data_IF_766505257103
#
_entry.id   IF_766505257103
#
_cell.length_a   1.000
_cell.length_b   1.000
_cell.length_c   1.000
_cell.angle_alpha   90.00
_cell.angle_beta   90.00
_cell.angle_gamma   90.00
#
_symmetry.space_group_name_H-M   'P 1'
#
loop_
_entity.id
_entity.type
_entity.pdbx_description
1 polymer ?
#
# COMPACT_ATOMS: atom_id res chain seq x y z
N UNK A 1 34.69 -49.30 -21.80
CA UNK A 1 34.57 -47.81 -22.79
C UNK A 1 32.98 -47.44 -22.78
N UNK A 2 32.16 -48.24 -22.06
CA UNK A 2 30.67 -48.14 -22.44
C UNK A 2 29.75 -47.66 -21.24
N UNK A 3 30.26 -47.71 -20.32
CA UNK A 3 29.85 -47.54 -19.24
C UNK A 3 30.17 -45.89 -18.47
N UNK A 4 30.87 -45.35 -18.90
CA UNK A 4 31.05 -44.02 -18.71
C UNK A 4 30.26 -43.11 -19.59
N UNK A 5 29.67 -43.14 -20.48
CA UNK A 5 29.03 -42.58 -21.28
C UNK A 5 27.45 -42.48 -20.95
N UNK A 6 27.31 -43.85 -20.26
CA UNK A 6 25.70 -43.60 -19.53
C UNK A 6 25.64 -42.90 -17.86
N UNK A 7 26.56 -42.25 -17.31
CA UNK A 7 26.73 -41.20 -16.13
C UNK A 7 26.75 -40.32 -16.37
N UNK A 8 27.37 -39.68 -17.58
CA UNK A 8 27.58 -38.62 -17.98
C UNK A 8 25.96 -37.78 -18.69
N UNK A 9 25.67 -38.98 -19.30
CA UNK A 9 24.49 -37.94 -19.82
C UNK A 9 22.96 -38.12 -18.64
N UNK A 10 23.04 -38.69 -17.79
CA UNK A 10 22.10 -38.85 -16.48
C UNK A 10 22.25 -37.89 -15.49
N UNK A 11 23.54 -37.29 -15.64
CA UNK A 11 24.04 -36.13 -14.78
C UNK A 11 23.82 -34.77 -15.62
N UNK A 12 23.67 -34.69 -17.15
CA UNK A 12 23.21 -33.75 -17.71
C UNK A 12 21.49 -33.53 -17.67
N UNK A 13 20.81 -34.80 -17.78
CA UNK A 13 19.55 -34.67 -17.43
C UNK A 13 19.16 -34.36 -16.31
N UNK A 14 19.85 -34.56 -14.73
CA UNK A 14 19.50 -34.09 -13.60
C UNK A 14 19.76 -32.49 -13.70
N UNK A 15 20.86 -31.53 -14.33
CA UNK A 15 21.03 -30.39 -13.84
C UNK A 15 19.52 -29.72 -14.76
N UNK A 16 18.81 -29.99 -15.77
CA UNK A 16 17.54 -29.27 -16.14
C UNK A 16 16.30 -29.30 -15.46
N UNK A 17 16.05 -29.47 -14.02
CA UNK A 17 14.90 -29.53 -13.79
C UNK A 17 15.47 -28.99 -12.40
N UNK A 18 15.96 -27.67 -11.82
CA UNK A 18 15.72 -27.00 -10.84
C UNK A 18 15.21 -25.99 -12.02
N UNK A 19 13.72 -26.07 -11.39
CA UNK A 19 12.46 -25.01 -11.57
C UNK A 19 12.87 -23.95 -10.88
N UNK A 20 13.48 -22.98 -11.46
CA UNK A 20 13.58 -21.76 -10.93
C UNK A 20 12.07 -21.71 -11.10
N UNK A 21 11.88 -21.06 -9.75
CA UNK A 21 10.55 -20.20 -9.62
C UNK A 21 11.20 -18.97 -10.04
N UNK A 22 10.54 -18.60 -10.93
CA UNK A 22 10.61 -16.92 -11.42
C UNK A 22 10.09 -16.13 -10.87
N UNK A 23 10.81 -15.29 -9.56
CA UNK A 23 10.42 -14.31 -8.58
C UNK A 23 9.64 -13.32 -9.81
N UNK A 24 8.66 -13.20 -9.45
CA UNK A 24 8.00 -12.36 -10.35
C UNK A 24 7.90 -11.40 -9.80
N UNK A 25 9.04 -10.27 -10.97
CA UNK A 25 9.08 -8.98 -10.30
C UNK A 25 7.99 -7.67 -10.29
N UNK A 26 6.80 -8.00 -10.71
CA UNK A 26 5.68 -6.78 -10.54
C UNK A 26 4.19 -8.39 -10.46
N UNK A 27 3.38 -7.78 -9.35
CA UNK A 27 2.05 -8.19 -9.15
C UNK A 27 0.70 -7.54 -9.37
N UNK A 28 -0.15 -7.91 -9.50
CA UNK A 28 -1.89 -6.61 -9.58
C UNK A 28 -1.85 -6.57 -10.43
N UNK A 29 -3.40 -5.71 -10.76
CA UNK A 29 -3.25 -5.17 -12.16
C UNK A 29 -2.48 -4.30 -13.05
N UNK A 30 -2.27 -4.84 -14.16
CA UNK A 30 -1.44 -4.30 -15.31
C UNK A 30 -2.36 -3.04 -16.10
N UNK A 31 -2.34 -1.73 -16.07
CA UNK A 31 -3.07 -0.59 -16.88
C UNK A 31 -1.39 -0.04 -17.71
N UNK A 32 -1.77 -0.20 -19.20
CA UNK A 32 -0.90 0.19 -20.12
C UNK A 32 -0.96 2.18 -20.39
N UNK A 33 -1.74 2.74 -19.81
CA UNK A 33 -1.47 3.92 -19.59
C UNK A 33 -1.46 4.33 -17.97
N UNK A 34 -0.96 3.25 -17.33
CA UNK A 34 -0.30 3.39 -15.85
C UNK A 34 1.29 2.83 -15.54
N UNK A 35 1.81 2.69 -17.09
CA UNK A 35 3.40 2.19 -17.32
C UNK A 35 4.51 2.72 -16.55
N UNK A 36 4.18 4.10 -16.61
CA UNK A 36 5.04 4.85 -15.88
C UNK A 36 5.32 4.80 -14.68
N UNK A 37 3.99 4.45 -13.61
CA UNK A 37 4.35 4.25 -11.84
C UNK A 37 4.64 2.68 -11.98
N UNK A 38 4.58 1.82 -13.21
CA UNK A 38 5.46 0.48 -12.85
C UNK A 38 7.23 0.82 -13.33
N UNK A 39 7.67 1.85 -13.94
CA UNK A 39 8.52 2.26 -14.55
C UNK A 39 9.38 2.81 -12.80
N UNK A 40 9.39 4.02 -12.42
CA UNK A 40 9.40 4.83 -11.54
C UNK A 40 9.59 3.93 -10.27
N UNK A 41 8.40 2.89 -9.75
CA UNK A 41 8.50 1.86 -8.94
C UNK A 41 9.46 0.99 -8.99
N UNK A 42 10.13 0.63 -10.27
CA UNK A 42 11.18 -0.48 -10.60
C UNK A 42 12.62 0.24 -10.24
N UNK A 43 12.86 1.53 -10.89
CA UNK A 43 13.50 2.26 -10.31
C UNK A 43 13.75 2.54 -9.10
N UNK A 44 13.09 3.32 -8.09
CA UNK A 44 13.42 2.98 -6.69
C UNK A 44 13.69 2.02 -6.11
N UNK A 45 12.83 0.73 -6.36
CA UNK A 45 13.78 0.07 -5.85
C UNK A 45 15.20 -0.68 -6.00
N UNK A 46 15.25 -0.72 -7.22
CA UNK A 46 16.96 -0.83 -7.61
C UNK A 46 17.68 0.22 -7.52
N UNK A 47 17.34 1.22 -7.51
CA UNK A 47 18.47 2.10 -7.08
C UNK A 47 18.48 2.85 -5.49
N UNK A 48 17.85 2.38 -4.54
CA UNK A 48 17.72 2.08 -3.60
C UNK A 48 17.88 1.30 -2.71
N UNK A 49 18.42 -0.04 -3.56
CA UNK A 49 18.48 -1.62 -2.82
C UNK A 49 17.20 -1.78 -2.04
N UNK A 50 16.00 -1.13 -2.26
CA UNK A 50 14.89 -1.88 -1.68
C UNK A 50 14.07 -3.22 -2.19
N UNK A 51 14.19 -4.35 -1.18
CA UNK A 51 13.82 -5.52 -1.70
C UNK A 51 12.31 -5.40 -2.11
N UNK A 52 11.26 -4.87 -1.63
CA UNK A 52 9.88 -4.86 -1.74
C UNK A 52 8.80 -3.64 -1.43
N UNK A 53 7.92 -3.18 -2.46
CA UNK A 53 7.08 -1.95 -2.19
C UNK A 53 5.69 -2.33 -2.78
N UNK A 54 4.65 -1.55 -2.76
CA UNK A 54 3.64 -1.25 -2.99
C UNK A 54 3.19 -0.30 -3.76
N UNK A 55 2.41 0.19 -4.38
CA UNK A 55 1.67 1.06 -4.95
C UNK A 55 0.22 1.49 -5.02
N UNK A 56 -0.56 1.89 -4.86
CA UNK A 56 -2.08 2.27 -4.92
C UNK A 56 -2.54 4.01 -5.28
N UNK A 57 -3.02 3.82 -6.35
CA UNK A 57 -3.29 4.93 -6.47
C UNK A 57 -5.35 4.93 -7.20
N UNK A 58 -5.85 5.98 -6.19
CA UNK A 58 -7.12 6.22 -6.54
C UNK A 58 -7.35 7.40 -7.30
N UNK A 59 -8.44 7.66 -8.67
CA UNK A 59 -8.67 8.65 -9.22
C UNK A 59 -10.01 8.73 -9.18
N UNK A 60 -10.44 9.91 -8.65
CA UNK A 60 -12.55 10.17 -8.44
C UNK A 60 -12.93 9.11 -7.59
N UNK A 61 -11.91 8.60 -6.74
CA UNK A 61 -12.82 7.49 -5.74
C UNK A 61 -12.45 6.43 -5.97
N UNK A 62 -12.42 5.82 -6.95
CA UNK A 62 -12.12 4.75 -7.79
C UNK A 62 -10.92 3.87 -7.84
N UNK A 63 -10.42 3.09 -6.90
CA UNK A 63 -9.23 2.41 -7.30
C UNK A 63 -8.32 2.37 -8.44
N UNK A 64 -7.57 2.61 -9.50
CA UNK A 64 -7.12 2.74 -10.67
C UNK A 64 -6.09 2.11 -11.57
N UNK A 65 -5.23 1.91 -9.64
CA UNK A 65 -3.83 0.83 -9.87
C UNK A 65 -3.58 0.99 -8.26
N UNK A 66 -3.18 -0.55 -8.61
CA UNK A 66 -2.63 -1.61 -7.26
C UNK A 66 -2.05 -2.76 -7.40
N UNK A 67 -0.60 -2.46 -7.28
CA UNK A 67 0.41 -3.11 -7.72
C UNK A 67 1.57 -3.33 -6.28
N UNK A 68 2.19 -4.63 -6.47
CA UNK A 68 3.48 -5.23 -6.18
C UNK A 68 4.60 -5.40 -6.87
N UNK A 69 5.88 -4.62 -6.02
CA UNK A 69 6.49 -4.76 -6.93
C UNK A 69 7.97 -5.27 -5.77
N UNK A 70 9.04 -6.56 -6.63
CA UNK A 70 9.83 -6.81 -5.59
C UNK A 70 9.43 -7.98 -4.81
N UNK A 71 10.42 -7.85 -3.48
CA UNK A 71 10.12 -9.07 -2.68
C UNK A 71 9.36 -8.78 -1.28
N UNK A 72 8.52 -9.34 -0.81
CA UNK A 72 7.61 -9.56 0.43
C UNK A 72 9.00 -10.29 1.44
N UNK A 73 9.23 -11.50 1.13
CA UNK A 73 10.14 -12.65 2.03
C UNK A 73 11.33 -12.37 0.65
N UNK A 74 13.05 -11.91 0.70
CA UNK A 74 14.30 -12.25 0.19
C UNK A 74 14.44 -14.35 0.52
N UNK A 75 13.68 -14.61 1.45
CA UNK A 75 14.94 -16.07 2.03
C UNK A 75 13.72 -16.76 1.53
N UNK A 76 12.10 -16.69 1.53
CA UNK A 76 11.53 -17.42 0.87
C UNK A 76 11.25 -17.00 -0.72
N UNK A 77 11.70 -16.31 -1.14
CA UNK A 77 11.23 -15.57 -2.27
C UNK A 77 10.14 -15.23 -2.74
N UNK A 78 9.42 -14.69 -1.94
CA UNK A 78 8.09 -14.58 -2.35
C UNK A 78 7.68 -12.86 -3.12
N UNK A 79 7.01 -12.69 -3.69
CA UNK A 79 6.65 -11.72 -4.20
C UNK A 79 5.87 -10.95 -3.52
N UNK A 80 5.98 -9.06 -3.37
CA UNK A 80 5.33 -8.50 -3.01
C UNK A 80 3.81 -8.62 -3.76
N UNK A 81 2.52 -8.93 -3.11
CA UNK A 81 1.42 -8.59 -3.50
C UNK A 81 0.63 -7.28 -3.09
N UNK A 82 -0.52 -6.95 -4.02
CA UNK A 82 -1.61 -6.07 -3.38
C UNK A 82 -2.23 -6.17 -2.04
N UNK A 83 -2.08 -7.53 -2.04
CA UNK A 83 -3.20 -7.68 0.03
C UNK A 83 -2.31 -8.21 0.62
N UNK A 84 -0.70 -7.38 0.54
CA UNK A 84 -0.25 -7.67 1.56
C UNK A 84 0.02 -5.93 2.64
N UNK A 85 0.43 -6.75 3.69
CA UNK A 85 0.70 -5.66 4.73
C UNK A 85 1.68 -5.26 4.54
N UNK A 86 2.05 -3.56 5.14
CA UNK A 86 3.50 -3.43 5.53
C UNK A 86 3.34 -2.62 6.97
N UNK A 87 4.03 -2.47 7.89
CA UNK A 87 3.90 -1.24 8.74
C UNK A 87 3.89 -0.51 8.15
N UNK A 88 2.89 0.50 8.92
CA UNK A 88 2.74 1.83 8.11
C UNK A 88 3.38 3.28 9.00
N UNK A 89 3.99 2.51 9.92
CA UNK A 89 4.70 3.80 10.93
C UNK A 89 3.63 4.60 11.45
N UNK A 90 4.39 6.45 11.15
CA UNK A 90 3.34 7.42 11.09
C UNK A 90 1.85 7.60 10.68
N UNK A 91 2.00 6.97 9.72
CA UNK A 91 0.63 7.04 9.10
C UNK A 91 -0.71 6.78 10.40
N UNK A 92 -0.39 6.04 10.96
CA UNK A 92 -1.30 5.59 11.97
C UNK A 92 -1.23 6.81 13.07
N UNK A 93 -0.66 7.38 13.24
CA UNK A 93 -1.10 8.95 13.46
C UNK A 93 -2.80 9.71 12.37
N UNK A 94 -2.54 9.69 11.24
CA UNK A 94 -3.87 9.85 10.80
C UNK A 94 -5.00 8.77 11.48
N UNK A 95 -5.19 7.85 11.79
CA UNK A 95 -5.88 6.81 11.93
C UNK A 95 -6.44 7.04 13.16
N UNK A 96 -5.57 7.60 14.75
CA UNK A 96 -5.85 8.53 15.71
C UNK A 96 -6.53 9.60 15.55
N UNK A 97 -6.33 10.23 14.38
CA UNK A 97 -6.42 12.04 13.99
C UNK A 97 -8.34 11.70 13.79
N UNK A 98 -8.51 10.58 12.62
CA UNK A 98 -9.75 10.79 12.24
C UNK A 98 -10.61 9.92 13.09
N UNK A 99 -10.48 9.16 13.83
CA UNK A 99 -11.19 8.48 15.30
C UNK A 99 -11.33 9.62 16.56
N UNK A 100 -10.22 10.20 16.67
CA UNK A 100 -10.65 12.00 17.62
C UNK A 100 -11.89 12.18 17.23
N UNK A 101 -11.68 12.65 15.65
CA UNK A 101 -12.83 13.53 14.89
C UNK A 101 -14.12 13.03 14.89
N UNK A 102 -14.22 11.47 14.60
CA UNK A 102 -15.30 11.20 14.78
C UNK A 102 -15.86 10.83 16.34
N UNK A 103 -15.40 11.27 17.71
CA UNK A 103 -15.33 11.03 18.74
C UNK A 103 -15.75 12.81 18.82
N UNK A 104 -15.13 13.74 18.77
CA UNK A 104 -15.67 15.26 18.15
C UNK A 104 -16.80 15.36 17.70
N UNK A 105 -17.04 14.95 16.79
CA UNK A 105 -18.29 14.52 15.87
C UNK A 105 -19.39 14.40 16.55
N UNK A 106 -19.14 13.87 17.51
CA UNK A 106 -20.62 13.35 18.34
C UNK A 106 -20.70 13.66 19.38
N UNK A 107 -19.73 15.01 19.83
CA UNK A 107 -20.01 15.54 21.23
C UNK A 107 -19.40 14.99 22.40
N UNK A 108 -18.66 13.84 22.18
CA UNK A 108 -18.13 12.77 23.40
C UNK A 108 -16.88 13.32 23.70
N UNK A 109 -16.11 14.51 22.64
CA UNK A 109 -14.69 14.99 23.33
C UNK A 109 -13.81 16.65 22.61
N UNK A 110 -14.14 17.32 23.20
CA UNK A 110 -13.81 18.80 22.54
C UNK A 110 -12.36 18.80 22.09
N UNK A 111 -11.43 19.29 21.22
CA UNK A 111 -10.55 19.75 20.87
C UNK A 111 -9.40 20.74 21.93
N UNK A 112 -10.59 21.34 22.88
CA UNK A 112 -9.95 21.98 23.67
C UNK A 112 -9.80 21.69 25.69
N UNK A 113 -10.59 20.31 24.95
CA UNK A 113 -10.68 19.71 26.47
C UNK A 113 -8.94 19.19 27.06
N UNK A 114 -9.08 19.95 28.16
CA UNK A 114 -7.89 18.79 29.37
C UNK A 114 -7.65 17.24 29.01
N UNK A 115 -6.18 16.85 28.94
CA UNK A 115 -6.04 15.60 29.13
C UNK A 115 -5.56 15.26 30.49
N UNK A 116 -4.64 15.55 31.27
CA UNK A 116 -4.48 15.28 32.45
C UNK A 116 -4.90 15.74 33.52
N UNK A 117 -4.37 15.31 34.84
CA UNK A 117 -5.30 15.62 36.07
C UNK A 117 -6.83 15.50 36.57
N UNK A 118 -6.87 16.63 38.07
CA UNK A 118 -8.34 15.79 38.39
C UNK A 118 -9.59 15.99 37.28
N UNK A 119 -9.03 17.20 36.56
CA UNK A 119 -10.18 17.46 35.96
C UNK A 119 -10.14 16.98 34.29
N UNK A 120 -9.19 16.40 33.99
CA UNK A 120 -8.96 16.10 32.53
C UNK A 120 -9.59 14.43 32.35
N UNK A 121 -9.57 14.35 31.09
CA UNK A 121 -9.87 13.23 30.70
C UNK A 121 -9.18 12.24 30.99
N UNK A 122 -8.36 12.12 31.36
CA UNK A 122 -7.03 10.83 32.10
C UNK A 122 -7.19 11.74 33.28
N UNK A 123 -7.70 11.06 34.07
CA UNK A 123 -8.24 11.84 35.85
C UNK A 123 -7.77 10.57 36.78
N UNK A 124 -6.97 9.66 36.32
CA UNK A 124 -6.51 8.23 36.70
C UNK A 124 -5.16 8.82 37.81
N UNK A 125 -5.42 8.41 39.53
CA UNK A 125 -4.35 8.49 40.26
C UNK A 125 -2.83 9.30 39.61
N UNK A 126 -2.36 8.11 38.92
CA UNK A 126 -1.08 8.39 38.31
C UNK A 126 -1.36 9.65 37.38
N UNK A 127 -2.29 10.56 37.06
CA UNK A 127 -1.71 11.41 36.38
C UNK A 127 -2.19 12.80 37.10
N UNK A 128 -2.48 12.41 38.84
CA UNK A 128 -2.58 13.49 39.15
C UNK A 128 -1.39 14.12 39.82
N UNK A 129 -0.30 13.49 39.75
CA UNK A 129 1.09 13.90 41.27
C UNK A 129 1.96 13.74 40.11
N UNK A 130 2.03 15.05 38.74
CA UNK A 130 2.89 15.10 37.74
C UNK A 130 3.60 16.08 38.26
N UNK A 131 5.32 16.38 38.48
CA UNK A 131 5.80 17.21 38.88
C UNK A 131 5.86 18.81 37.40
N UNK A 132 6.39 18.31 36.13
CA UNK A 132 5.67 19.74 35.42
C UNK A 132 4.44 20.51 35.82
N UNK A 133 3.79 20.95 36.42
CA UNK A 133 2.26 21.52 36.48
C UNK A 133 2.01 22.07 35.26
N UNK A 134 2.73 22.71 34.10
CA UNK A 134 2.17 22.82 32.26
C UNK A 134 1.57 21.52 31.69
N UNK A 135 1.54 20.22 32.58
CA UNK A 135 1.22 19.30 31.67
C UNK A 135 -0.39 19.05 31.63
N UNK A 136 -0.80 19.92 33.02
CA UNK A 136 -2.39 19.74 33.21
C UNK A 136 -3.21 21.14 31.92
N UNK A 137 -2.56 22.05 31.40
CA UNK A 137 -2.69 22.73 30.30
C UNK A 137 -2.62 22.06 28.98
N UNK A 138 -2.15 20.86 28.84
CA UNK A 138 -2.32 19.76 27.49
C UNK A 138 -3.90 19.71 26.95
N UNK A 139 -4.20 19.99 26.14
CA UNK A 139 -5.55 19.45 25.46
C UNK A 139 -5.47 18.57 24.52
N UNK A 140 -6.64 17.86 23.82
CA UNK A 140 -6.67 17.13 22.69
C UNK A 140 -6.21 17.95 21.34
N UNK A 141 -6.01 19.42 20.97
CA UNK A 141 -5.60 19.49 19.75
C UNK A 141 -3.75 19.52 20.13
N UNK A 142 -3.59 20.15 21.26
CA UNK A 142 -1.97 20.44 21.47
C UNK A 142 -1.69 19.14 21.19
N UNK A 143 -2.33 17.40 21.70
CA UNK A 143 -1.44 16.36 21.17
C UNK A 143 -1.65 16.23 19.59
N UNK A 144 -2.37 16.15 18.96
CA UNK A 144 -3.04 16.45 18.12
C UNK A 144 -1.87 16.58 16.62
N UNK A 145 -1.86 18.16 17.31
CA UNK A 145 -0.82 19.14 16.27
C UNK A 145 0.58 19.21 16.97
N UNK A 146 0.99 18.15 18.05
CA UNK A 146 2.31 18.22 18.20
C UNK A 146 2.57 19.62 19.15
N UNK A 147 1.90 19.98 19.61
CA UNK A 147 2.28 21.29 20.73
C UNK A 147 1.89 21.19 22.64
N UNK A 148 2.22 19.79 22.66
CA UNK A 148 2.28 19.62 23.80
C UNK A 148 3.05 19.60 24.74
N UNK A 149 4.58 20.40 23.61
CA UNK A 149 6.12 20.14 24.57
C UNK A 149 6.44 18.87 25.08
N UNK A 150 6.20 17.96 25.24
CA UNK A 150 6.34 16.36 25.30
C UNK A 150 7.31 15.92 24.68
N UNK A 151 8.41 15.33 24.74
CA UNK A 151 9.30 14.70 23.99
C UNK A 151 8.98 13.24 23.24
N UNK A 152 9.45 13.08 22.38
CA UNK A 152 9.38 11.83 21.73
C UNK A 152 9.52 10.44 22.44
N UNK A 153 10.44 10.04 23.13
CA UNK A 153 11.09 9.15 24.29
C UNK A 153 10.71 9.07 25.04
N UNK A 154 10.45 9.61 26.06
CA UNK A 154 9.76 9.07 27.06
C UNK A 154 8.26 9.09 27.86
N UNK A 155 7.85 7.64 28.08
CA UNK A 155 6.66 7.47 28.78
C UNK A 155 6.63 7.41 30.23
N UNK A 156 7.05 8.38 30.92
CA UNK A 156 7.13 8.39 32.20
C UNK A 156 7.02 10.10 32.41
N UNK A 157 5.85 10.45 32.37
CA UNK A 157 4.92 11.19 32.85
C UNK A 157 5.36 12.46 34.04
N UNK A 158 5.73 11.42 34.91
CA UNK A 158 5.50 11.64 36.64
C UNK A 158 7.09 12.78 36.82
N UNK A 159 8.20 12.47 35.88
CA UNK A 159 9.42 12.98 36.33
C UNK A 159 9.67 13.79 34.99
N UNK A 160 9.07 14.19 33.67
CA UNK A 160 9.11 14.53 32.55
C UNK A 160 8.85 16.25 32.47
N UNK A 161 9.97 16.66 32.24
CA UNK A 161 9.44 18.28 32.21
C UNK A 161 8.61 18.65 30.55
N UNK A 162 7.96 19.49 30.12
CA UNK A 162 7.75 19.75 29.19
C UNK A 162 8.85 20.77 28.37
N UNK A 163 9.32 21.14 27.39
CA UNK A 163 9.91 21.56 26.63
C UNK A 163 9.97 22.67 26.38
N UNK A 164 8.46 23.25 26.57
CA UNK A 164 7.46 24.43 26.37
C UNK A 164 6.21 24.67 27.05
N UNK A 165 5.24 25.83 27.68
CA UNK A 165 4.42 25.64 27.59
C UNK A 165 3.69 24.94 26.49
N UNK A 166 2.36 24.34 26.85
CA UNK A 166 1.17 23.90 25.25
C UNK A 166 1.08 24.88 24.85
N UNK A 167 0.53 25.08 23.85
CA UNK A 167 0.30 25.63 22.70
C UNK A 167 1.33 27.06 22.45
N UNK A 168 2.54 26.83 22.62
CA UNK A 168 3.43 28.20 22.25
C UNK A 168 4.26 27.63 21.33
N UNK A 169 4.50 26.19 21.06
CA UNK A 169 5.72 25.88 20.02
C UNK A 169 5.45 24.58 19.73
N UNK A 170 5.87 23.84 18.83
CA UNK A 170 5.82 22.29 18.40
C UNK A 170 6.52 21.68 18.25
N UNK A 171 6.43 20.32 18.73
CA UNK A 171 7.98 18.83 18.78
C UNK A 171 6.74 18.06 18.57
N UNK A 172 7.89 17.12 17.17
CA UNK A 172 6.89 16.14 16.95
C UNK A 172 7.26 15.18 18.32
N UNK A 173 6.04 14.56 18.60
CA UNK A 173 5.89 13.94 19.64
C UNK A 173 4.99 12.17 19.61
N UNK A 174 5.46 11.22 19.53
CA UNK A 174 4.95 10.40 19.45
C UNK A 174 4.03 10.00 20.78
N UNK A 175 4.82 10.19 21.71
CA UNK A 175 4.21 9.85 23.03
C UNK A 175 2.57 10.70 23.26
N UNK A 176 2.61 12.00 22.84
CA UNK A 176 1.03 12.37 22.69
C UNK A 176 0.33 11.95 21.68
N UNK A 177 0.50 11.08 20.77
CA UNK A 177 -0.53 9.97 20.44
C UNK A 177 -0.69 8.92 20.77
N UNK A 178 0.12 8.27 21.59
CA UNK A 178 0.25 7.04 22.46
C UNK A 178 -0.96 7.51 23.75
N UNK A 179 -0.83 8.80 24.33
CA UNK A 179 -2.20 9.43 25.05
C UNK A 179 -3.11 9.53 24.41
N UNK A 180 -3.43 10.10 23.42
CA UNK A 180 -4.62 10.37 22.53
C UNK A 180 -5.06 8.90 22.30
N UNK A 181 -4.47 7.18 21.98
CA UNK A 181 -4.78 5.97 21.80
C UNK A 181 -5.19 6.06 23.42
N UNK A 182 -4.65 5.98 24.40
CA UNK A 182 -5.40 6.08 25.93
C UNK A 182 -6.49 7.14 26.16
N UNK A 183 -7.08 8.26 25.56
CA UNK A 183 -7.96 9.07 25.67
C UNK A 183 -9.23 8.16 24.92
N UNK A 184 -8.88 7.80 23.66
CA UNK A 184 -10.19 7.11 22.68
C UNK A 184 -10.32 5.82 23.99
N UNK A 185 -9.63 4.87 24.51
CA UNK A 185 -9.73 4.00 25.09
C UNK A 185 -10.83 4.45 26.70
N UNK A 186 -10.57 5.35 27.26
CA UNK A 186 -10.38 6.43 28.30
C UNK A 186 -12.67 6.63 28.38
N UNK A 187 -12.52 7.23 26.81
CA UNK A 187 -13.94 7.98 26.39
C UNK A 187 -15.01 6.62 26.10
N UNK A 188 -14.07 5.80 24.94
CA UNK A 188 -15.21 4.05 24.60
C UNK A 188 -15.49 3.44 25.49
N UNK A 189 -14.13 2.85 26.57
CA UNK A 189 -14.91 2.14 27.59
C UNK A 189 -14.09 0.58 26.67
N UNK A 190 -13.62 0.90 25.57
CA UNK A 190 -12.82 -0.30 24.28
C UNK A 190 -11.31 -0.47 24.04
N UNK A 191 -10.70 -1.00 24.11
CA UNK A 191 -9.56 -1.04 23.70
C UNK A 191 -9.33 -0.39 22.20
N UNK A 192 -8.17 0.48 22.13
CA UNK A 192 -8.24 1.47 20.89
C UNK A 192 -8.20 0.61 20.01
N UNK A 193 -7.75 -0.50 19.07
CA UNK A 193 -7.59 -0.97 18.50
C UNK A 193 -8.93 -1.64 17.59
N UNK A 194 -9.53 -2.28 18.84
CA UNK A 194 -10.84 -2.77 18.89
C UNK A 194 -11.56 -1.79 18.36
N UNK A 195 -12.14 -0.43 19.17
CA UNK A 195 -12.69 0.35 18.85
C UNK A 195 -12.41 1.08 17.11
N UNK A 196 -11.26 1.50 17.21
CA UNK A 196 -10.46 1.61 15.38
C UNK A 196 -11.71 0.73 14.53
N UNK A 197 -10.93 -0.32 14.80
CA UNK A 197 -11.35 -1.39 13.57
C UNK A 197 -12.94 -1.22 13.10
N UNK A 198 -13.52 -1.60 14.90
CA UNK A 198 -15.22 -1.49 14.66
C UNK A 198 -16.21 -0.42 13.93
N UNK A 199 -15.56 0.55 14.57
CA UNK A 199 -16.05 2.09 14.31
C UNK A 199 -15.46 2.63 12.65
N UNK A 200 -14.38 2.73 12.85
CA UNK A 200 -13.74 3.49 11.54
C UNK A 200 -13.56 2.44 10.46
N UNK A 201 -13.03 1.16 10.76
CA UNK A 201 -12.60 0.77 9.30
C UNK A 201 -13.34 -0.36 8.88
N UNK A 202 -14.31 -1.10 9.84
CA UNK A 202 -14.80 -2.49 9.05
C UNK A 202 -16.09 -1.17 8.45
N UNK A 203 -16.70 -0.39 8.75
CA UNK A 203 -17.73 0.26 7.53
C UNK A 203 -17.20 0.79 6.24
N UNK A 204 -16.07 0.72 6.26
CA UNK A 204 -15.32 0.58 5.12
C UNK A 204 -15.13 -0.15 4.58
N UNK A 205 -15.16 -1.62 4.90
CA UNK A 205 -14.60 -2.91 4.42
C UNK A 205 -13.31 -3.02 4.46
N UNK A 206 -12.74 -2.52 5.24
CA UNK A 206 -11.26 -3.10 5.86
C UNK A 206 -10.91 -3.62 6.81
N UNK A 207 -10.57 -5.10 5.95
CA UNK A 207 -10.28 -5.63 6.83
C UNK A 207 -9.15 -6.20 7.51
N UNK A 208 -8.05 -6.16 6.90
CA UNK A 208 -6.84 -6.94 7.02
C UNK A 208 -6.15 -5.21 7.78
N UNK A 209 -6.21 -4.30 7.72
CA UNK A 209 -5.50 -2.95 8.64
C UNK A 209 -5.88 -3.46 10.55
N UNK A 210 -4.92 -3.78 11.12
CA UNK A 210 -4.60 -4.08 12.59
C UNK A 210 -3.49 -3.55 13.16
N UNK A 211 -3.16 -3.66 14.61
CA UNK A 211 -1.89 -3.42 15.12
C UNK A 211 -0.48 -4.41 14.59
N UNK A 212 0.16 -4.07 14.21
CA UNK A 212 1.38 -5.20 13.92
C UNK A 212 1.97 -5.59 15.01
N UNK A 213 3.16 -6.75 15.24
CA UNK A 213 3.52 -6.96 16.04
C UNK A 213 5.18 -6.75 15.74
N UNK A 214 5.89 -7.05 17.18
CA UNK A 214 7.26 -6.25 16.94
C UNK A 214 8.43 -7.53 16.43
N UNK A 215 7.80 -8.52 17.24
CA UNK A 215 8.79 -9.42 16.69
C UNK A 215 8.92 -10.28 15.47
N UNK A 216 9.79 -10.70 15.01
CA UNK A 216 9.87 -11.74 13.44
C UNK A 216 8.44 -12.84 13.46
N UNK A 217 8.72 -13.65 14.61
CA UNK A 217 8.16 -15.26 15.07
C UNK A 217 6.15 -14.40 15.47
N UNK A 218 6.43 -13.07 15.61
CA UNK A 218 4.50 -12.99 15.72
C UNK A 218 4.36 -11.80 14.50
N UNK A 219 4.61 -12.25 13.42
CA UNK A 219 4.28 -11.50 12.10
C UNK A 219 3.27 -11.80 11.94
N UNK A 220 2.23 -10.72 11.51
CA UNK A 220 1.04 -11.15 10.93
C UNK A 220 1.00 -12.18 9.65
N UNK A 221 -0.13 -12.69 9.50
CA UNK A 221 -0.41 -13.46 7.92
C UNK A 221 -0.76 -12.57 6.39
N UNK A 222 0.38 -12.25 5.56
CA UNK A 222 -0.12 -11.67 4.65
C UNK A 222 1.17 -10.59 5.12
N UNK A 223 1.95 -10.50 6.27
CA UNK A 223 3.07 -9.48 5.88
C UNK A 223 4.06 -9.43 5.74
N UNK A 224 4.72 -8.59 4.99
CA UNK A 224 6.32 -8.39 4.53
C UNK A 224 6.91 -9.09 5.45
N UNK A 225 8.46 -9.27 5.08
CA UNK A 225 9.54 -9.17 5.75
C UNK A 225 10.11 -7.49 5.61
N UNK A 226 11.11 -7.21 7.18
CA UNK A 226 11.31 -5.61 7.03
C UNK A 226 12.90 -6.14 6.99
N UNK A 227 13.84 -5.19 6.23
CA UNK A 227 14.86 -4.72 6.19
C UNK A 227 15.87 -3.88 6.44
N UNK A 228 16.64 -3.83 7.13
CA UNK A 228 17.49 -2.41 7.95
C UNK A 228 18.65 -3.05 7.35
N UNK A 229 19.80 -2.06 7.42
CA UNK A 229 21.23 -1.95 6.40
C UNK A 229 21.56 -3.42 6.93
N UNK A 230 22.32 -4.22 6.13
CA UNK A 230 22.68 -5.37 6.52
C UNK A 230 24.18 -5.63 7.45
N UNK A 231 24.67 -4.41 7.33
CA UNK A 231 25.82 -4.52 8.43
C UNK A 231 25.65 -3.81 9.75
N UNK A 232 23.93 -3.60 9.98
CA UNK A 232 23.40 -2.97 11.20
C UNK A 232 23.89 -4.06 12.58
N UNK A 233 24.58 -3.41 13.02
CA UNK A 233 24.62 -4.72 14.29
C UNK A 233 23.16 -5.29 15.06
N UNK A 234 23.33 -6.95 15.68
CA UNK A 234 22.31 -6.62 16.51
C UNK A 234 22.27 -6.05 17.86
N UNK A 235 21.06 -5.14 18.61
CA UNK A 235 20.81 -4.52 19.53
C UNK A 235 20.34 -5.24 20.68
N UNK A 236 20.13 -5.02 21.64
CA UNK A 236 18.95 -5.61 22.97
C UNK A 236 17.69 -5.27 22.49
N UNK A 237 17.07 -6.59 22.87
CA UNK A 237 15.47 -6.65 22.75
C UNK A 237 15.06 -5.65 23.76
N UNK A 238 13.85 -4.23 23.17
CA UNK A 238 13.39 -3.88 24.42
C UNK A 238 12.28 -4.50 25.19
N UNK A 239 11.93 -6.26 24.85
CA UNK A 239 11.52 -6.82 25.78
C UNK A 239 11.86 -6.76 26.78
N UNK A 240 13.05 -8.07 26.42
CA UNK A 240 14.09 -8.24 27.29
C UNK A 240 15.75 -8.29 27.16
N UNK A 241 16.20 -7.39 27.45
CA UNK A 241 17.52 -6.57 27.09
C UNK A 241 18.64 -7.40 26.98
N UNK A 242 18.37 -8.85 27.75
CA UNK A 242 19.55 -10.20 27.42
C UNK A 242 19.50 -10.43 26.44
N UNK A 243 18.23 -10.18 25.36
CA UNK A 243 18.25 -11.06 24.20
C UNK A 243 18.64 -9.66 22.66
N UNK A 244 19.37 -10.22 22.40
CA UNK A 244 20.16 -9.83 20.79
C UNK A 244 19.00 -9.99 20.03
N UNK A 245 18.54 -8.46 19.14
CA UNK A 245 17.92 -9.00 18.13
C UNK A 245 18.19 -7.95 16.83
N UNK A 246 17.35 -8.07 15.57
CA UNK A 246 17.41 -7.44 14.64
C UNK A 246 16.93 -5.47 15.04
N UNK A 247 17.44 -5.04 14.76
CA UNK A 247 16.92 -3.65 14.56
C UNK A 247 15.09 -3.36 14.69
N UNK A 248 14.78 -3.55 13.45
CA UNK A 248 13.81 -3.93 13.32
C UNK A 248 12.62 -4.73 13.46
N UNK A 249 13.00 -5.84 14.49
CA UNK A 249 12.62 -6.46 15.07
C UNK A 249 12.83 -6.80 16.59
N UNK A 250 11.81 -5.79 17.50
CA UNK A 250 12.03 -5.21 18.37
C UNK A 250 13.44 -4.76 19.46
N UNK A 251 14.06 -4.23 18.32
CA UNK A 251 15.48 -3.75 18.84
C UNK A 251 15.19 -2.12 19.07
N UNK A 252 13.92 -1.26 18.49
CA UNK A 252 14.17 -0.24 18.71
C UNK A 252 12.69 0.68 18.80
N UNK A 253 12.13 -0.10 18.66
CA UNK A 253 10.29 0.01 18.35
C UNK A 253 9.34 -0.94 18.74
N UNK A 254 8.52 -0.44 19.76
CA UNK A 254 7.11 -1.41 20.08
C UNK A 254 6.04 -1.10 19.31
N UNK A 255 5.57 -2.01 18.40
CA UNK A 255 4.28 -2.21 17.79
C UNK A 255 3.07 -1.77 18.44
N UNK A 256 3.36 -2.94 19.63
CA UNK A 256 2.22 -3.03 20.74
C UNK A 256 1.96 -2.08 21.75
N UNK A 257 3.08 -1.72 21.87
CA UNK A 257 2.98 0.19 22.66
C UNK A 257 2.29 1.32 22.27
N UNK A 258 2.43 1.19 21.08
CA UNK A 258 2.73 2.64 19.96
C UNK A 258 1.41 2.21 19.00
N UNK A 259 0.50 1.58 19.16
CA UNK A 259 -0.86 1.34 18.40
C UNK A 259 -1.18 3.09 17.60
N UNK A 260 -1.26 3.81 18.54
CA UNK A 260 -2.12 4.98 18.25
C UNK A 260 -1.49 5.58 17.38
N UNK A 261 0.12 5.55 17.69
CA UNK A 261 1.49 6.45 17.18
C UNK A 261 2.42 5.93 15.71
N UNK A 262 2.32 4.56 15.71
CA UNK A 262 3.16 3.83 14.85
C UNK A 262 2.98 2.71 14.68
N UNK A 263 2.16 1.80 15.44
CA UNK A 263 1.89 0.49 15.45
C UNK A 263 1.12 -0.41 14.58
N UNK A 264 1.10 0.36 13.81
CA UNK A 264 -0.33 0.11 12.77
C UNK A 264 0.34 -0.80 11.31
N UNK A 265 -0.29 -2.33 10.81
CA UNK A 265 -0.12 -2.42 9.95
C UNK A 265 -1.11 -2.18 8.57
N UNK A 266 -1.15 -1.89 7.27
CA UNK A 266 -2.01 -1.86 6.54
C UNK A 266 -1.52 -2.34 4.68
N UNK A 267 -2.37 -2.75 4.54
CA UNK A 267 -2.00 -2.56 2.42
C UNK A 267 -1.86 -1.14 1.77
N UNK A 268 -1.50 -0.55 0.71
CA UNK A 268 -1.94 0.45 0.28
C UNK A 268 -3.29 0.65 -0.51
N UNK A 269 -3.84 -0.29 -0.78
CA UNK A 269 -5.13 -0.23 -0.75
C UNK A 269 -5.96 0.31 0.02
N UNK A 270 -5.79 -0.75 1.16
CA UNK A 270 -6.28 -0.09 2.61
C UNK A 270 -6.50 1.61 2.89
N UNK A 271 -5.41 2.19 2.54
CA UNK A 271 -4.79 3.10 2.90
C UNK A 271 -5.41 3.91 2.21
N UNK A 272 -5.58 4.11 0.42
CA UNK A 272 -5.94 4.64 -0.25
C UNK A 272 -7.84 4.82 0.10
N UNK A 273 -8.44 3.26 0.11
CA UNK A 273 -10.02 3.13 0.74
C UNK A 273 -9.86 4.56 2.17
N UNK A 274 -9.03 4.16 3.11
CA UNK A 274 -9.45 5.21 4.15
C UNK A 274 -9.38 6.12 3.73
N UNK A 275 -8.57 7.07 2.69
CA UNK A 275 -8.47 8.20 3.00
C UNK A 275 -10.01 8.80 1.54
N UNK A 276 -10.01 7.61 0.97
CA UNK A 276 -11.27 8.32 0.23
C UNK A 276 -12.62 8.26 1.20
N UNK A 277 -12.33 8.05 2.17
CA UNK A 277 -13.59 8.49 3.44
C UNK A 277 -13.44 9.74 4.32
N UNK A 278 -12.41 10.20 4.03
CA UNK A 278 -12.09 11.38 4.35
C UNK A 278 -11.52 12.69 3.75
N UNK A 279 -11.69 12.95 2.30
CA UNK A 279 -10.58 13.26 1.32
C UNK A 279 -11.27 14.11 0.78
N UNK A 280 -12.71 14.51 0.95
CA UNK A 280 -14.05 15.75 0.61
C UNK A 280 -14.37 15.63 -0.54
N UNK A 281 -13.68 14.73 -1.24
CA UNK A 281 -14.55 14.36 -2.88
C UNK A 281 -15.87 14.21 -2.67
N UNK A 282 -17.14 14.25 -3.76
CA UNK A 282 -17.95 13.87 -3.83
C UNK A 282 -18.14 12.53 -4.26
N UNK A 283 -16.69 11.87 -4.88
CA UNK A 283 -16.95 10.29 -6.09
C UNK A 283 -17.14 9.73 -4.90
N UNK A 284 -17.04 9.54 -3.45
CA UNK A 284 -17.35 8.66 -2.14
C UNK A 284 -17.52 9.75 -0.89
N UNK A 285 -18.63 9.01 -0.27
CA UNK A 285 -19.35 9.70 1.26
C UNK A 285 -17.77 9.24 1.79
N UNK A 286 -18.01 10.67 2.69
CA UNK A 286 -17.19 10.94 3.74
C UNK A 286 -17.53 10.26 4.84
N UNK A 287 -16.89 9.81 6.09
CA UNK A 287 -17.13 9.27 7.49
C UNK A 287 -17.41 10.33 8.70
N UNK A 288 -16.64 11.24 7.95
CA UNK A 288 -16.88 12.81 9.08
C UNK A 288 -17.87 13.99 8.09
N UNK A 289 -18.32 14.70 8.63
CA UNK A 289 -18.78 15.91 8.28
C UNK A 289 -17.75 17.13 7.50
N UNK A 290 -18.34 17.71 6.39
CA UNK A 290 -17.16 18.32 5.74
C UNK A 290 -16.58 19.45 6.68
N UNK A 291 -17.11 19.98 7.71
CA UNK A 291 -16.84 21.07 8.66
C UNK A 291 -16.17 20.23 9.63
N UNK A 292 -16.58 19.14 9.89
CA UNK A 292 -15.18 18.01 10.82
C UNK A 292 -13.64 18.29 10.29
N UNK A 293 -13.93 18.00 8.99
CA UNK A 293 -12.93 17.42 7.89
C UNK A 293 -12.00 18.52 7.78
N UNK A 294 -12.95 19.88 7.49
CA UNK A 294 -12.44 21.51 7.78
C UNK A 294 -11.34 21.93 8.96
N UNK A 295 -11.90 21.59 10.31
CA UNK A 295 -11.90 21.95 11.18
C UNK A 295 -10.06 20.43 11.42
N UNK A 296 -10.16 19.10 11.00
CA UNK A 296 -9.04 18.38 10.72
C UNK A 296 -7.95 18.45 10.35
N UNK A 297 -8.01 19.52 9.18
CA UNK A 297 -6.99 19.85 7.84
C UNK A 297 -6.65 20.98 7.85
N UNK A 298 -7.29 22.22 8.52
CA UNK A 298 -6.72 23.67 8.91
C UNK A 298 -5.25 23.76 9.70
N UNK A 299 -4.49 24.04 9.16
CA UNK A 299 -3.30 24.26 9.66
C UNK A 299 -3.29 25.33 11.07
N UNK A 300 -2.53 24.55 11.75
CA UNK A 300 -2.46 25.38 13.15
C UNK A 300 -0.91 25.70 13.26
N UNK A 301 0.14 25.59 13.02
CA UNK A 301 1.66 25.85 12.90
C UNK A 301 2.03 25.50 12.00
N UNK A 302 3.56 25.65 11.60
CA UNK A 302 4.58 24.99 10.81
C UNK A 302 5.48 24.11 11.64
N UNK A 303 5.51 22.83 10.87
CA UNK A 303 6.54 21.30 11.23
C UNK A 303 7.84 21.67 10.38
N UNK A 304 8.65 21.52 10.57
CA UNK A 304 9.97 21.06 9.46
C UNK A 304 9.81 21.91 8.17
N UNK A 305 9.45 23.40 8.29
CA UNK A 305 9.11 24.10 7.21
C UNK A 305 7.32 23.86 6.43
N UNK A 306 7.05 22.70 6.79
CA UNK A 306 5.70 22.71 6.14
C UNK A 306 4.23 22.65 7.03
N UNK A 307 3.21 23.60 6.56
CA UNK A 307 2.02 23.77 7.29
C UNK A 307 1.69 22.09 8.26
N UNK A 308 1.48 22.25 9.02
CA UNK A 308 0.48 21.19 10.05
C UNK A 308 -0.23 21.18 10.57
N UNK A 309 -1.61 19.89 10.69
CA UNK A 309 -3.48 20.18 11.27
C UNK A 309 -3.21 19.26 12.47
N UNK A 310 -4.27 18.63 12.35
CA UNK A 310 -4.20 17.84 13.37
C UNK A 310 -4.15 16.18 12.57
N UNK A 311 -2.78 15.47 12.38
CA UNK A 311 -2.31 14.83 12.25
C UNK A 311 -1.80 14.86 10.59
N UNK A 312 -1.81 15.74 10.10
CA UNK A 312 -1.96 15.83 8.52
C UNK A 312 -0.77 16.91 8.27
N UNK A 313 -0.35 16.98 7.17
CA UNK A 313 1.18 18.19 6.62
C UNK A 313 -0.35 18.57 5.67
N UNK A 314 0.17 19.65 5.41
CA UNK A 314 -0.99 20.93 4.47
C UNK A 314 -0.08 21.70 3.96
N UNK A 315 -0.28 21.13 2.23
CA UNK A 315 0.10 22.58 1.67
C UNK A 315 -0.69 23.91 1.39
N UNK A 316 -0.84 24.21 1.78
CA UNK A 316 -1.44 25.38 1.41
C UNK A 316 -1.70 25.91 0.73
N UNK A 317 -0.98 25.95 -0.77
CA UNK A 317 -0.86 26.19 -2.02
C UNK A 317 -1.95 25.74 -3.03
N UNK A 318 -2.08 24.02 -2.71
CA UNK A 318 -2.34 23.23 -3.43
C UNK A 318 -3.46 22.40 -3.07
N UNK A 319 -3.61 22.87 -1.42
CA UNK A 319 -4.46 22.08 -0.83
C UNK A 319 -4.62 20.63 -0.90
N UNK A 320 -3.33 20.51 -0.88
CA UNK A 320 -3.01 18.75 -0.77
C UNK A 320 -2.56 18.30 0.85
N UNK A 321 -2.93 17.76 1.55
CA UNK A 321 -2.79 16.20 2.55
C UNK A 321 -1.45 15.67 2.60
N UNK A 322 -0.79 15.36 3.51
CA UNK A 322 -0.07 13.96 3.34
C UNK A 322 0.44 13.77 4.52
N UNK A 323 0.64 12.53 5.04
CA UNK A 323 1.87 12.49 6.20
C UNK A 323 2.97 10.99 5.42
N UNK A 324 4.24 11.57 5.82
CA UNK A 324 4.86 10.08 5.66
C UNK A 324 4.83 9.02 7.13
N UNK A 325 5.63 7.65 6.84
CA UNK A 325 5.83 6.79 8.27
C UNK A 325 7.04 6.53 7.85
N UNK A 326 8.19 6.65 9.18
CA UNK A 326 9.22 6.15 9.06
C UNK A 326 9.60 5.21 10.01
N UNK A 327 9.79 3.72 10.00
CA UNK A 327 10.40 2.86 11.52
C UNK A 327 11.67 2.07 10.40
N UNK A 328 12.49 1.84 11.59
CA UNK A 328 13.53 0.68 11.07
C UNK A 328 13.38 -0.21 10.11
N UNK A 329 13.66 -0.24 9.08
CA UNK A 329 12.77 -1.73 7.59
C UNK A 329 11.93 -0.90 7.10
N UNK A 330 10.69 -0.26 7.71
CA UNK A 330 9.96 0.15 6.29
C UNK A 330 9.85 1.69 6.42
N UNK A 331 9.64 2.03 5.31
CA UNK A 331 8.76 3.16 4.79
C UNK A 331 7.70 3.62 4.14
N UNK A 332 6.71 4.71 4.48
CA UNK A 332 5.26 4.63 4.07
C UNK A 332 5.12 6.11 3.60
N UNK A 333 4.14 6.39 2.84
CA UNK A 333 3.96 7.65 2.59
C UNK A 333 2.35 7.73 1.74
N UNK A 334 1.63 8.85 2.15
CA UNK A 334 0.21 8.80 1.82
C UNK A 334 -0.10 10.15 1.67
N UNK A 335 -0.33 10.62 0.24
CA UNK A 335 -1.08 11.60 0.31
C UNK A 335 -2.65 11.70 -0.74
N UNK A 336 -3.16 13.04 -0.45
CA UNK A 336 -4.45 13.12 -1.19
C UNK A 336 -3.99 14.67 -1.79
N UNK A 337 -4.43 14.56 -2.80
CA UNK A 337 -3.86 15.85 -3.80
C UNK A 337 -5.59 16.40 -4.41
N UNK A 338 -5.74 17.75 -4.71
CA UNK A 338 -6.70 18.45 -4.90
C UNK A 338 -7.30 18.20 -6.16
N UNK A 339 -6.81 17.38 -7.36
CA UNK A 339 -7.33 17.11 -7.81
C UNK A 339 -8.16 15.26 -8.27
N UNK A 340 -8.29 14.65 -7.41
CA UNK A 340 -9.33 13.74 -7.20
C UNK A 340 -8.45 12.43 -6.84
N UNK A 341 -7.38 12.80 -6.81
CA UNK A 341 -6.36 11.72 -6.85
C UNK A 341 -5.87 11.13 -4.79
N UNK A 342 -5.83 10.36 -4.86
CA UNK A 342 -5.73 9.64 -3.56
C UNK A 342 -4.38 8.71 -4.04
N UNK A 343 -3.68 8.49 -3.02
CA UNK A 343 -2.25 7.56 -3.27
C UNK A 343 -1.70 7.10 -2.07
N UNK A 344 -1.19 5.99 -1.87
CA UNK A 344 -0.61 5.35 -0.91
C UNK A 344 1.06 4.49 -1.54
N UNK A 345 2.19 4.52 -0.76
CA UNK A 345 3.10 4.16 -1.29
C UNK A 345 4.14 3.59 0.51
N UNK A 346 3.91 2.25 0.26
CA UNK A 346 5.01 1.58 1.20
C UNK A 346 6.03 0.82 0.47
N UNK A 347 7.24 0.50 1.31
CA UNK A 347 8.32 -0.04 0.87
C UNK A 347 8.79 -0.77 2.37
N UNK A 348 9.36 -2.07 2.67
CA UNK A 348 9.79 -3.06 3.48
C UNK A 348 11.51 -2.77 3.46
N UNK A 349 11.97 -1.28 3.29
CA UNK A 349 13.51 -1.44 3.66
C UNK A 349 13.37 0.27 3.98
N UNK A 350 14.42 1.15 4.86
CA UNK A 350 14.42 2.63 5.13
C UNK A 350 15.97 2.97 5.51
N UNK A 351 17.21 2.43 4.73
CA UNK A 351 18.54 2.24 5.44
C UNK A 351 19.37 3.31 4.06
N UNK A 352 18.64 3.11 2.88
CA UNK A 352 19.35 4.06 1.88
C UNK A 352 19.34 5.51 2.46
N UNK A 353 20.69 6.82 2.37
CA UNK A 353 20.18 7.89 2.06
C UNK A 353 19.54 8.58 0.36
N UNK A 354 19.06 9.26 0.80
CA UNK A 354 17.86 9.63 -0.23
C UNK A 354 16.75 9.23 -0.65
N UNK A 355 16.64 8.13 -0.11
CA UNK A 355 15.12 7.01 -0.62
C UNK A 355 13.79 7.95 -0.07
N UNK A 356 14.01 8.56 1.26
CA UNK A 356 12.94 9.41 1.55
C UNK A 356 12.31 10.62 0.42
N UNK A 357 13.56 11.04 -0.12
CA UNK A 357 12.91 12.33 -0.84
C UNK A 357 12.90 11.63 -2.06
N UNK A 358 12.89 10.39 -2.52
CA UNK A 358 12.87 10.00 -3.74
C UNK A 358 11.41 9.25 -3.59
N UNK A 359 11.19 8.37 -2.75
CA UNK A 359 9.57 7.94 -2.32
C UNK A 359 8.80 9.17 -2.19
N UNK A 360 8.84 10.24 -1.52
CA UNK A 360 8.14 11.31 -1.42
C UNK A 360 7.68 11.72 -2.61
N UNK A 361 8.38 12.12 -3.53
CA UNK A 361 8.32 12.52 -4.68
C UNK A 361 7.84 11.72 -5.72
N UNK A 362 7.82 10.65 -5.81
CA UNK A 362 7.60 9.62 -6.84
C UNK A 362 6.48 9.72 -7.32
N UNK A 363 5.66 9.99 -6.89
CA UNK A 363 4.12 10.09 -7.55
C UNK A 363 3.40 10.94 -8.29
N UNK A 364 3.73 12.17 -7.19
CA UNK A 364 3.61 13.41 -8.07
C UNK A 364 4.29 14.11 -8.56
N UNK A 365 5.37 13.36 -9.24
CA UNK A 365 6.38 13.42 -11.11
C UNK A 365 5.72 12.83 -11.72
N UNK A 366 4.80 11.75 -11.80
CA UNK A 366 4.51 10.78 -12.49
C UNK A 366 2.75 11.56 -13.13
N UNK A 367 2.08 11.82 -11.99
CA UNK A 367 0.81 12.19 -12.18
C UNK A 367 0.47 13.21 -13.53
N UNK A 368 1.04 14.04 -13.91
CA UNK A 368 1.25 14.83 -14.60
C UNK A 368 1.57 14.53 -16.18
N UNK A 369 2.02 13.42 -16.30
CA UNK A 369 2.09 12.70 -17.08
C UNK A 369 1.15 11.80 -17.94
N UNK A 370 0.44 11.21 -16.66
CA UNK A 370 -0.91 10.65 -17.29
C UNK A 370 -1.79 11.68 -18.20
N UNK A 371 -2.13 11.05 -19.25
CA UNK A 371 -3.07 11.62 -19.91
C UNK A 371 -4.42 10.82 -20.36
N UNK A 372 -4.33 9.42 -19.90
CA UNK A 372 -5.71 9.01 -19.26
C UNK A 372 -6.06 8.43 -18.24
N UNK A 373 -6.92 8.50 -17.46
CA UNK A 373 -6.78 7.05 -16.12
C UNK A 373 -8.03 6.07 -16.42
N UNK A 374 -7.38 4.84 -16.51
CA UNK A 374 -8.84 3.69 -16.43
C UNK A 374 -9.93 4.04 -16.03
N UNK A 375 -11.07 3.52 -16.45
CA UNK A 375 -12.12 3.34 -16.38
C UNK A 375 -12.76 2.16 -15.44
N UNK A 376 -11.87 1.81 -14.21
CA UNK A 376 -12.37 0.57 -13.72
C UNK A 376 -12.05 1.21 -12.05
N UNK A 377 -12.66 0.14 -11.19
CA UNK A 377 -12.85 0.07 -9.48
C UNK A 377 -12.57 -0.80 -9.17
N UNK A 378 -11.07 -1.07 -8.79
CA UNK A 378 -10.24 -2.19 -8.08
C UNK A 378 -10.76 -2.31 -6.53
N UNK A 379 -11.48 -1.55 -6.21
CA UNK A 379 -11.86 -1.51 -4.88
C UNK A 379 -13.06 -3.18 -4.78
N UNK A 380 -13.58 -3.38 -5.87
CA UNK A 380 -14.61 -3.51 -5.99
C UNK A 380 -14.08 -5.80 -6.50
N UNK A 381 -12.63 -5.70 -6.75
CA UNK A 381 -12.12 -6.66 -7.78
C UNK A 381 -11.61 -7.41 -6.73
N UNK A 382 -11.22 -9.07 -6.52
CA UNK A 382 -10.12 -9.44 -6.13
C UNK A 382 -9.46 -9.60 -6.82
N UNK A 383 -8.30 -8.53 -6.27
CA UNK A 383 -6.93 -8.48 -7.01
C UNK A 383 -6.21 -9.91 -6.39
N UNK A 384 -5.73 -10.21 -7.49
CA UNK A 384 -5.38 -11.70 -7.31
C UNK A 384 -3.51 -11.66 -7.43
N UNK A 385 -2.68 -12.26 -6.56
CA UNK A 385 -1.53 -12.34 -6.65
C UNK A 385 -0.50 -12.52 -7.61
N UNK A 386 -0.94 -13.28 -8.23
CA UNK A 386 -0.50 -14.13 -9.28
C UNK A 386 -0.76 -13.32 -10.50
N UNK A 387 -1.12 -12.16 -10.43
CA UNK A 387 -1.02 -11.34 -12.14
C UNK A 387 0.29 -10.39 -12.12
N UNK A 388 1.09 -11.75 -13.00
CA UNK A 388 1.93 -10.66 -13.85
C UNK A 388 1.87 -10.48 -14.70
N UNK A 389 2.79 -9.42 -15.57
CA UNK A 389 2.89 -9.00 -16.35
C UNK A 389 3.08 -9.85 -18.08
N UNK A 390 2.14 -11.24 -18.13
CA UNK A 390 2.31 -11.82 -18.90
C UNK A 390 0.53 -11.63 -19.08
N UNK A 391 0.00 -11.00 -19.95
CA UNK A 391 -1.09 -10.77 -20.99
C UNK A 391 -2.30 -11.25 -19.42
N UNK A 392 -3.13 -10.04 -19.58
CA UNK A 392 -4.30 -9.98 -18.80
C UNK A 392 -4.52 -11.79 -18.88
N UNK A 393 -4.91 -12.25 -17.70
CA UNK A 393 -5.45 -13.83 -17.82
C UNK A 393 -6.97 -13.22 -18.14
N UNK A 394 -7.04 -13.44 -19.47
CA UNK A 394 -8.37 -13.54 -19.67
C UNK A 394 -9.23 -14.46 -19.40
N UNK A 395 -9.92 -13.99 -18.53
CA UNK A 395 -11.42 -15.19 -18.61
C UNK A 395 -11.48 -15.66 -20.26
N UNK A 396 -10.93 -17.28 -20.32
CA UNK A 396 -10.95 -18.12 -21.33
C UNK A 396 -12.38 -18.47 -20.59
N UNK A 397 -13.63 -17.74 -21.21
CA UNK A 397 -14.94 -18.47 -21.04
C UNK A 397 -14.87 -18.88 -22.90
N UNK A 398 -13.99 -20.40 -22.89
CA UNK A 398 -13.83 -21.43 -24.05
C UNK A 398 -15.03 -21.07 -25.20
N UNK A 399 -16.35 -20.92 -24.42
CA UNK A 399 -17.64 -20.67 -25.41
C UNK A 399 -17.80 -19.71 -26.21
N UNK A 400 -16.69 -18.20 -26.18
CA UNK A 400 -16.92 -17.22 -26.64
C UNK A 400 -15.70 -17.11 -27.44
N UNK A 401 -14.35 -17.72 -27.57
CA UNK A 401 -13.35 -17.80 -28.32
C UNK A 401 -12.95 -18.94 -28.61
N UNK A 402 -12.79 -19.54 -29.68
CA UNK A 402 -12.38 -20.92 -30.40
C UNK A 402 -11.59 -20.33 -31.40
N UNK A 403 -9.94 -21.68 -31.72
CA UNK A 403 -9.47 -21.39 -32.90
C UNK A 403 -9.25 -22.98 -32.91
N UNK A 404 -9.57 -22.90 -34.22
CA UNK A 404 -9.63 -24.71 -35.03
C UNK A 404 -9.20 -24.51 -36.42
N UNK A 405 -8.70 -26.29 -36.35
CA UNK A 405 -8.10 -26.97 -36.19
C UNK A 405 -6.91 -26.17 -35.14
N UNK A 406 -6.13 -26.92 -33.73
CA UNK A 406 -5.33 -26.87 -33.05
C UNK A 406 -4.49 -28.54 -32.47
N UNK A 407 -3.72 -28.75 -33.02
CA UNK A 407 -2.37 -28.45 -33.67
C UNK A 407 -3.35 -27.90 -35.09
N UNK A 408 -2.55 -27.14 -35.96
CA UNK A 408 -2.41 -27.04 -37.29
C UNK A 408 -1.64 -27.10 -38.27
N UNK A 409 -1.67 -27.40 -39.91
CA UNK A 409 -1.22 -27.14 -40.67
C UNK A 409 -0.72 -26.03 -41.31
N UNK A 410 -0.81 -25.04 -40.21
CA UNK A 410 -0.78 -23.51 -40.87
C UNK A 410 -2.12 -22.89 -41.15
N UNK A 411 -3.55 -23.48 -41.49
CA UNK A 411 -4.91 -23.12 -41.66
C UNK A 411 -5.30 -23.48 -40.64
N UNK A 412 -6.15 -21.92 -40.33
CA UNK A 412 -7.12 -22.11 -39.09
C UNK A 412 -8.64 -21.45 -38.85
N UNK A 413 -9.23 -21.79 -38.45
CA UNK A 413 -9.97 -20.78 -38.49
C UNK A 413 -10.23 -20.58 -37.06
N UNK A 414 -10.38 -18.78 -36.38
CA UNK A 414 -11.08 -18.27 -35.45
C UNK A 414 -12.42 -17.92 -35.33
N UNK A 415 -12.78 -18.72 -34.49
CA UNK A 415 -14.52 -18.44 -33.89
C UNK A 415 -14.60 -17.59 -33.03
N UNK A 416 -15.80 -16.60 -33.30
CA UNK A 416 -15.83 -15.83 -31.46
C UNK A 416 -17.35 -15.89 -32.17
N UNK A 417 -17.74 -15.72 -30.44
CA UNK A 417 -19.27 -15.81 -30.35
C UNK A 417 -19.61 -15.11 -28.59
N UNK A 418 -20.55 -14.48 -28.94
CA UNK A 418 -21.22 -13.85 -27.53
C UNK A 418 -20.66 -12.14 -27.34
N UNK A 419 -19.95 -11.63 -28.16
CA UNK A 419 -19.33 -10.33 -28.22
C UNK A 419 -20.37 -9.65 -28.47
N UNK A 420 -20.57 -8.23 -27.65
CA UNK A 420 -21.37 -7.34 -27.42
C UNK A 420 -20.58 -6.21 -28.41
N UNK A 421 -19.59 -6.01 -29.33
CA UNK A 421 -19.24 -4.77 -29.75
C UNK A 421 -19.24 -5.27 -31.51
N UNK A 422 -19.71 -4.79 -32.10
CA UNK A 422 -19.70 -4.82 -33.89
C UNK A 422 -18.12 -5.30 -34.91
N UNK A 423 -17.10 -4.35 -33.87
CA UNK A 423 -15.97 -4.40 -34.80
C UNK A 423 -14.82 -4.87 -33.68
N UNK A 424 -13.72 -5.53 -34.09
CA UNK A 424 -12.82 -6.65 -33.55
C UNK A 424 -11.55 -6.42 -33.84
N UNK A 425 -10.64 -6.35 -33.11
CA UNK A 425 -8.99 -6.40 -33.78
C UNK A 425 -8.53 -7.83 -33.61
N UNK A 426 -8.48 -8.64 -34.34
CA UNK A 426 -7.42 -9.65 -34.24
C UNK A 426 -5.58 -9.54 -34.59
N UNK A 427 -5.09 -10.68 -33.79
CA UNK A 427 -3.46 -9.99 -33.86
C UNK A 427 -3.12 -11.07 -33.48
N UNK A 428 -1.80 -12.19 -34.09
CA UNK A 428 -1.87 -12.89 -34.07
C UNK A 428 -0.12 -12.34 -34.13
N UNK A 429 0.71 -13.14 -32.87
CA UNK A 429 2.11 -13.16 -32.37
C UNK A 429 2.70 -14.50 -32.34
N UNK A 430 3.99 -14.30 -32.40
CA UNK A 430 4.62 -15.33 -32.31
C UNK A 430 5.45 -16.03 -30.98
N UNK A 431 5.78 -16.39 -30.38
CA UNK A 431 6.63 -17.14 -29.33
C UNK A 431 7.36 -16.00 -28.24
N UNK A 432 8.08 -15.26 -29.23
CA UNK A 432 8.74 -14.00 -28.92
C UNK A 432 8.13 -12.72 -28.76
N UNK A 433 6.39 -12.80 -29.11
CA UNK A 433 6.05 -11.62 -28.77
C UNK A 433 5.72 -10.53 -30.28
N UNK A 434 6.36 -11.15 -31.57
CA UNK A 434 6.62 -10.43 -32.75
C UNK A 434 5.01 -10.64 -33.35
N UNK A 435 4.52 -9.16 -33.48
CA UNK A 435 3.38 -9.21 -34.77
C UNK A 435 3.72 -9.92 -35.73
N UNK A 436 2.73 -11.40 -36.23
CA UNK A 436 2.54 -11.69 -37.59
C UNK A 436 1.48 -11.23 -38.25
N UNK A 437 0.64 -11.11 -37.82
CA UNK A 437 -0.68 -10.70 -38.66
C UNK A 437 -1.60 -10.35 -37.87
N UNK A 438 -2.29 -9.26 -38.36
CA UNK A 438 -3.64 -8.21 -37.73
C UNK A 438 -4.39 -7.82 -38.87
N UNK A 439 -5.47 -7.96 -38.26
CA UNK A 439 -6.88 -7.90 -39.38
C UNK A 439 -8.39 -7.34 -38.85
N UNK A 440 -9.16 -6.73 -39.00
CA UNK A 440 -10.11 -6.24 -38.44
C UNK A 440 -11.44 -6.49 -38.81
N UNK A 441 -12.52 -7.15 -38.06
CA UNK A 441 -13.48 -8.02 -38.61
C UNK A 441 -14.69 -7.48 -38.25
N UNK A 442 -15.92 -7.90 -38.44
CA UNK A 442 -17.17 -7.18 -38.18
C UNK A 442 -17.88 -8.78 -37.30
N UNK A 443 -18.51 -8.95 -36.29
CA UNK A 443 -18.91 -10.09 -35.52
C UNK A 443 -20.32 -10.26 -36.44
N UNK A 444 -20.93 -9.66 -37.36
CA UNK A 444 -21.95 -10.41 -38.09
C UNK A 444 -21.00 -11.51 -39.30
N UNK A 445 -20.24 -12.21 -39.23
CA UNK A 445 -19.40 -13.51 -39.67
C UNK A 445 -18.56 -13.97 -38.00
N UNK A 446 -19.28 -15.11 -37.68
CA UNK A 446 -18.62 -15.39 -36.08
C UNK A 446 -17.33 -16.22 -36.67
N UNK A 447 -16.84 -16.36 -37.58
CA UNK A 447 -15.81 -16.72 -37.97
C UNK A 447 -14.26 -15.75 -38.75
N UNK A 448 -13.92 -16.09 -38.78
CA UNK A 448 -12.48 -16.00 -39.67
C UNK A 448 -11.01 -16.98 -39.69
N UNK A 449 -10.88 -16.76 -41.02
CA UNK A 449 -10.18 -17.89 -41.54
C UNK A 449 -8.74 -17.18 -42.15
N UNK A 450 -7.83 -18.11 -41.15
CA UNK A 450 -6.58 -17.32 -40.91
C UNK A 450 -5.51 -18.40 -42.03
N UNK A 451 -4.23 -18.08 -42.69
CA UNK A 451 -3.60 -18.67 -43.49
C UNK A 451 -1.79 -18.11 -42.60
N UNK A 452 -1.27 -18.93 -42.37
CA UNK A 452 0.15 -19.00 -41.96
C UNK A 452 0.68 -19.92 -42.19
N UNK A 453 0.43 -20.64 -43.14
CA UNK A 453 1.61 -22.24 -44.29
C UNK A 453 3.12 -21.68 -44.52
N UNK A 454 2.89 -20.33 -44.47
CA UNK A 454 4.43 -19.58 -45.08
C UNK A 454 5.48 -18.91 -43.56
N UNK A 455 4.52 -19.38 -42.55
CA UNK A 455 5.18 -19.05 -41.39
C UNK A 455 6.02 -20.44 -40.40
N UNK A 456 6.80 -20.21 -40.30
CA UNK A 456 7.50 -20.94 -39.48
C UNK A 456 6.80 -22.33 -38.61
N UNK A 457 6.92 -23.78 -38.34
CA UNK A 457 6.36 -24.10 -37.46
C UNK A 457 6.71 -24.01 -36.05
N UNK A 458 5.56 -23.69 -35.16
CA UNK A 458 5.98 -23.42 -33.66
C UNK A 458 4.79 -22.94 -32.96
N UNK A 459 4.81 -22.33 -32.44
CA UNK A 459 3.79 -22.14 -30.98
C UNK A 459 3.50 -20.09 -31.57
N UNK A 460 2.16 -19.82 -31.74
CA UNK A 460 1.85 -18.97 -31.71
C UNK A 460 0.42 -18.25 -30.72
N UNK A 461 0.19 -16.63 -30.87
CA UNK A 461 -0.73 -16.73 -30.01
C UNK A 461 -2.06 -15.97 -30.67
N UNK A 462 -2.93 -15.90 -30.62
CA UNK A 462 -3.93 -15.09 -31.44
C UNK A 462 -4.78 -14.83 -30.52
N UNK A 463 -4.81 -13.44 -30.92
CA UNK A 463 -5.47 -12.67 -29.84
C UNK A 463 -6.58 -11.64 -30.24
N UNK A 464 -7.94 -11.63 -29.71
CA UNK A 464 -8.66 -10.75 -30.46
C UNK A 464 -8.96 -10.09 -29.34
N UNK A 465 -9.84 -8.17 -29.68
CA UNK A 465 -9.62 -7.33 -28.80
C UNK A 465 -11.24 -6.50 -28.99
N UNK A 466 -12.10 -6.51 -28.69
CA UNK A 466 -13.50 -6.14 -28.92
C UNK A 466 -13.74 -5.08 -28.43
N UNK A 467 -12.47 -3.94 -28.08
CA UNK A 467 -13.13 -2.37 -27.96
C UNK A 467 -12.80 -2.54 -26.32
N UNK A 468 -13.06 -3.62 -25.85
CA UNK A 468 -12.94 -3.67 -24.01
C UNK A 468 -12.14 -4.68 -23.58
N UNK A 469 -11.96 -5.66 -23.81
CA UNK A 469 -11.53 -6.85 -23.69
C UNK A 469 -10.52 -7.39 -24.19
N UNK A 470 -9.28 -8.10 -23.93
CA UNK A 470 -8.52 -9.02 -24.73
C UNK A 470 -8.86 -10.69 -24.60
N UNK A 471 -9.05 -10.90 -25.70
CA UNK A 471 -9.09 -12.85 -26.01
C UNK A 471 -8.04 -13.48 -26.35
N UNK A 472 -7.42 -14.04 -25.72
CA UNK A 472 -5.94 -14.96 -26.29
C UNK A 472 -6.45 -16.39 -26.07
N UNK A 473 -5.89 -17.57 -27.56
CA UNK A 473 -5.56 -18.33 -27.49
C UNK A 473 -4.52 -18.92 -28.16
N UNK A 474 -3.39 -20.15 -27.57
CA UNK A 474 -2.49 -20.24 -28.40
C UNK A 474 -2.70 -21.34 -29.46
N UNK A 475 -2.57 -21.29 -30.61
CA UNK A 475 -2.25 -22.81 -31.32
C UNK A 475 -0.81 -22.78 -32.20
N UNK A 476 -0.68 -24.11 -32.43
CA UNK A 476 0.85 -24.81 -32.44
C UNK A 476 0.48 -25.17 -33.89
N UNK A 477 1.81 -24.01 -34.87
CA UNK A 477 1.56 -25.07 -36.65
C UNK A 477 2.78 -25.57 -36.38
N UNK A 478 2.29 -26.96 -37.45
CA UNK A 478 3.17 -28.60 -36.87
C UNK A 478 3.41 -28.61 -38.99
#
# INVERSE_FOLDING_TARGET
MKTKNLLFKAIIILLLFTCTKSVKAQTGYYSPSLVNFDVAMKNLLKNYDIPGGQLAITYKGRLVYSRGFGLADKTAKTSVCPDNIFRIASLSKQITAITIMHLYEQGRIGLDDTIFGANGILNDSIFRTILDKKVYGITVKHLLSHQSGMTSSSFYLKSQMLNFTPGTNALYSNVGYVFLGRVIEKITKQDYETYVRDTILAPLGIADMRSGKSLLNNKLPKEVNYYDNPTAPLVPSIFDSTVMVPRQYGGTFSMENSKACGGWVASTQDLCKLMCAVDKFSSRPDILLPATINTMVKPIHSFLGNPYALGWFINTTSNNWWHDGLLTGTMAYQARRNTEINYALLVNSSYSSGQYSALSSLVGSIIPLITSWPDIDLFDSTIICSQTNSVNKIYINPSLFTVYPNPSNGKFTVKVEGLQQTNCKLEISNSIGKEIHNAFFNLQTSTVDIDLSNFPKGLYFVMVYDGTNNYTQKIIIE
#
